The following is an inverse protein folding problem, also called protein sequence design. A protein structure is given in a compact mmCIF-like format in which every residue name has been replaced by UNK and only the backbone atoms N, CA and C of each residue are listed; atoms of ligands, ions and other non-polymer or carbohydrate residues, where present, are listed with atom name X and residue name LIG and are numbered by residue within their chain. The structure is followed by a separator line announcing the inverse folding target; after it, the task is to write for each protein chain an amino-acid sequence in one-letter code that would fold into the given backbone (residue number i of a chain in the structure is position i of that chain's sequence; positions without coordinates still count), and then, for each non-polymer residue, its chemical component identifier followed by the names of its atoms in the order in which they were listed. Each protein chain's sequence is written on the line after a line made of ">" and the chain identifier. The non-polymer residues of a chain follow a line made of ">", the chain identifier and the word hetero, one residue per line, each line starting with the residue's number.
data_IF_764615520324
#
_entry.id   IF_764615520324
#
_cell.length_a   1.000
_cell.length_b   1.000
_cell.length_c   1.000
_cell.angle_alpha   90.00
_cell.angle_beta   90.00
_cell.angle_gamma   90.00
#
_symmetry.space_group_name_H-M   'P 1'
#
loop_
_entity.id
_entity.type
_entity.pdbx_description
1 polymer ?
#
# COMPACT_ATOMS: atom_id res chain seq x y z
N UNK A 1 -46.92 37.50 -34.47
CA UNK A 1 -46.51 37.26 -35.97
C UNK A 1 -45.07 37.64 -36.46
N UNK A 2 -43.68 36.49 -35.90
CA UNK A 2 -42.70 36.34 -37.07
C UNK A 2 -42.04 35.00 -37.06
N UNK A 3 -41.91 34.77 -37.71
CA UNK A 3 -41.83 33.13 -37.77
C UNK A 3 -40.34 32.33 -37.25
N UNK A 4 -40.79 31.12 -37.05
CA UNK A 4 -39.52 29.84 -36.65
C UNK A 4 -39.26 29.77 -38.07
N UNK A 5 -37.81 29.92 -38.09
CA UNK A 5 -36.93 29.00 -39.39
C UNK A 5 -36.14 27.86 -38.83
N UNK A 6 -36.85 26.64 -39.30
CA UNK A 6 -36.17 25.53 -38.75
C UNK A 6 -35.07 25.53 -39.35
N UNK A 7 -33.38 24.96 -38.91
CA UNK A 7 -32.53 24.54 -39.65
C UNK A 7 -32.27 23.10 -39.54
N UNK A 8 -32.55 22.27 -40.26
CA UNK A 8 -31.92 20.91 -39.98
C UNK A 8 -30.77 20.86 -40.52
N UNK A 9 -29.84 19.93 -39.72
CA UNK A 9 -28.65 19.55 -39.95
C UNK A 9 -28.37 17.94 -40.44
N UNK A 10 -28.16 17.52 -41.67
CA UNK A 10 -27.71 16.73 -41.56
C UNK A 10 -26.92 15.78 -40.90
N UNK A 11 -27.27 14.64 -40.58
CA UNK A 11 -26.25 13.86 -40.31
C UNK A 11 -25.56 12.65 -41.62
N UNK A 12 -23.79 13.04 -41.09
CA UNK A 12 -23.21 12.20 -42.41
C UNK A 12 -22.36 11.07 -41.58
N UNK A 13 -23.41 10.18 -42.45
CA UNK A 13 -22.76 8.36 -42.20
C UNK A 13 -21.49 8.46 -42.54
N UNK A 14 -20.28 7.92 -41.73
CA UNK A 14 -19.12 7.47 -42.17
C UNK A 14 -19.22 5.71 -42.22
N UNK A 15 -19.64 5.56 -44.01
CA UNK A 15 -19.23 3.53 -43.44
C UNK A 15 -18.04 3.43 -43.37
N UNK A 16 -17.74 2.53 -42.22
CA UNK A 16 -16.30 1.59 -42.08
C UNK A 16 -16.25 0.58 -42.75
N UNK A 17 -16.02 0.31 -44.15
CA UNK A 17 -15.42 -1.02 -44.93
C UNK A 17 -15.13 -2.16 -44.23
N UNK A 18 -15.54 -3.23 -44.60
CA UNK A 18 -14.94 -4.43 -43.77
C UNK A 18 -13.86 -4.79 -44.90
N UNK A 19 -12.69 -4.99 -44.43
CA UNK A 19 -11.47 -5.78 -44.52
C UNK A 19 -11.51 -7.17 -44.30
N UNK A 20 -11.59 -8.23 -45.61
CA UNK A 20 -11.93 -9.94 -45.16
C UNK A 20 -10.38 -10.04 -45.12
N UNK A 21 -10.59 -11.00 -43.92
CA UNK A 21 -9.49 -12.06 -43.62
C UNK A 21 -9.09 -13.26 -44.58
N UNK A 22 -7.79 -12.87 -45.10
CA UNK A 22 -7.11 -13.49 -45.62
C UNK A 22 -6.72 -14.83 -45.16
N UNK A 23 -6.85 -16.06 -45.02
CA UNK A 23 -6.33 -17.04 -44.61
C UNK A 23 -4.67 -17.57 -45.10
N UNK A 24 -3.85 -17.58 -44.34
CA UNK A 24 -2.69 -17.94 -44.91
C UNK A 24 -2.31 -19.31 -44.45
N UNK A 25 -2.69 -20.37 -44.98
CA UNK A 25 -2.47 -21.50 -45.02
C UNK A 25 -0.97 -21.83 -45.30
N UNK A 26 -0.20 -21.80 -44.06
CA UNK A 26 1.38 -22.51 -44.14
C UNK A 26 1.28 -24.04 -43.79
N UNK A 27 1.65 -24.48 -45.32
CA UNK A 27 2.18 -25.96 -45.58
C UNK A 27 3.16 -26.11 -44.54
N UNK A 28 3.77 -26.69 -43.81
CA UNK A 28 4.64 -27.57 -43.00
C UNK A 28 5.03 -28.62 -43.87
N UNK A 29 5.96 -29.15 -44.65
CA UNK A 29 6.88 -30.17 -45.11
C UNK A 29 7.40 -30.93 -44.13
N UNK A 30 7.60 -32.05 -43.79
CA UNK A 30 8.39 -32.78 -42.86
C UNK A 30 9.83 -33.11 -43.47
N UNK A 31 10.62 -32.56 -43.32
CA UNK A 31 11.83 -33.07 -44.27
C UNK A 31 12.55 -34.37 -42.46
N UNK A 32 12.62 -35.37 -42.82
CA UNK A 32 12.85 -36.17 -41.90
C UNK A 32 14.45 -36.42 -42.86
N UNK A 33 15.30 -35.92 -42.32
CA UNK A 33 17.00 -36.30 -42.28
C UNK A 33 17.47 -37.45 -41.14
N UNK A 34 17.27 -38.62 -41.54
CA UNK A 34 18.22 -39.73 -40.74
C UNK A 34 19.46 -39.39 -40.64
N UNK A 35 20.10 -38.97 -39.79
CA UNK A 35 21.36 -39.16 -39.29
C UNK A 35 22.03 -40.59 -38.80
N UNK A 36 22.58 -41.24 -39.78
CA UNK A 36 22.87 -42.45 -38.80
C UNK A 36 24.32 -42.48 -38.33
N UNK A 37 24.61 -42.64 -36.97
CA UNK A 37 25.30 -42.10 -36.23
C UNK A 37 25.94 -43.46 -35.63
N UNK A 38 26.56 -43.70 -36.06
CA UNK A 38 27.42 -45.46 -35.83
C UNK A 38 28.00 -44.89 -34.13
N UNK A 39 27.39 -45.84 -33.45
CA UNK A 39 27.80 -45.78 -32.24
C UNK A 39 28.84 -46.72 -31.86
N UNK A 40 30.20 -45.98 -31.68
CA UNK A 40 31.09 -46.74 -31.42
C UNK A 40 31.98 -46.03 -30.09
N UNK A 41 31.01 -46.89 -28.76
CA UNK A 41 30.87 -46.32 -27.66
C UNK A 41 31.40 -47.41 -26.61
N UNK A 42 32.57 -47.48 -26.22
CA UNK A 42 33.50 -48.50 -25.70
C UNK A 42 32.94 -47.60 -23.87
N UNK A 43 32.73 -49.09 -22.93
CA UNK A 43 32.20 -49.22 -21.81
C UNK A 43 32.88 -48.10 -21.20
N UNK A 44 32.48 -46.60 -20.59
CA UNK A 44 33.14 -46.23 -19.41
C UNK A 44 32.60 -46.84 -18.04
N UNK A 45 33.90 -47.63 -17.84
CA UNK A 45 34.04 -48.22 -16.18
C UNK A 45 33.85 -46.95 -15.34
N UNK A 46 32.53 -46.92 -14.66
CA UNK A 46 32.56 -45.89 -13.81
C UNK A 46 33.04 -46.67 -12.46
N UNK A 47 34.34 -46.01 -12.06
CA UNK A 47 35.16 -46.67 -10.78
C UNK A 47 34.46 -46.36 -9.72
N UNK A 48 33.42 -46.57 -9.17
CA UNK A 48 33.14 -46.87 -8.12
C UNK A 48 34.15 -46.17 -6.89
N UNK A 49 34.79 -45.40 -6.80
CA UNK A 49 35.67 -44.60 -5.37
C UNK A 49 35.11 -44.00 -4.53
N UNK A 50 35.28 -44.43 -3.21
CA UNK A 50 35.00 -43.94 -2.09
C UNK A 50 33.84 -43.02 -1.86
N UNK A 51 32.80 -43.12 -1.30
CA UNK A 51 32.06 -42.94 -0.28
C UNK A 51 33.07 -42.05 0.55
N UNK A 52 32.85 -40.57 0.19
CA UNK A 52 33.18 -39.83 1.27
C UNK A 52 32.18 -39.17 1.31
N UNK A 53 31.72 -39.05 2.98
CA UNK A 53 30.98 -39.03 3.66
C UNK A 53 30.86 -37.38 3.68
N UNK A 54 30.49 -36.77 2.24
CA UNK A 54 30.68 -34.88 2.02
C UNK A 54 29.41 -34.63 3.01
N UNK A 55 29.96 -34.09 4.13
CA UNK A 55 29.17 -33.05 5.38
C UNK A 55 28.51 -32.43 4.37
N UNK A 56 27.32 -32.52 4.50
CA UNK A 56 26.41 -31.51 3.85
C UNK A 56 26.89 -29.81 3.96
N UNK A 57 26.81 -29.26 2.80
CA UNK A 57 26.89 -28.19 2.63
C UNK A 57 26.00 -27.17 3.12
N UNK A 58 25.88 -26.90 4.38
CA UNK A 58 25.18 -26.10 4.74
C UNK A 58 25.38 -25.22 4.06
N UNK A 59 24.31 -24.65 3.37
CA UNK A 59 24.32 -23.26 2.52
C UNK A 59 24.12 -22.03 3.87
N UNK A 60 24.61 -21.06 3.43
CA UNK A 60 25.58 -20.16 4.83
C UNK A 60 24.22 -19.09 4.71
N UNK A 61 23.53 -19.32 6.08
CA UNK A 61 22.20 -18.01 6.00
C UNK A 61 22.76 -16.83 5.94
N UNK A 62 22.16 -15.94 4.65
CA UNK A 62 22.40 -14.98 4.33
C UNK A 62 22.71 -13.20 6.01
N UNK A 63 23.46 -12.45 5.98
CA UNK A 63 23.71 -12.18 6.95
C UNK A 63 22.85 -11.19 7.46
N UNK A 64 22.03 -10.74 7.00
CA UNK A 64 20.64 -9.90 7.81
C UNK A 64 19.56 -10.87 8.03
N UNK A 65 19.52 -12.50 7.56
CA UNK A 65 18.69 -13.34 8.42
C UNK A 65 19.44 -13.50 9.92
N UNK A 66 20.80 -13.78 9.22
CA UNK A 66 21.77 -14.28 10.31
C UNK A 66 21.81 -13.62 11.74
N UNK A 67 21.54 -11.96 11.61
CA UNK A 67 21.80 -10.83 12.31
C UNK A 67 20.47 -11.39 13.45
N UNK A 68 19.50 -11.32 12.98
CA UNK A 68 18.36 -11.08 13.94
C UNK A 68 18.32 -12.74 14.51
N UNK A 69 18.49 -14.08 13.89
CA UNK A 69 18.73 -14.96 14.42
C UNK A 69 19.30 -15.24 15.57
N UNK A 70 20.39 -14.48 15.47
CA UNK A 70 21.81 -14.81 16.30
C UNK A 70 21.39 -13.87 17.14
N UNK A 71 20.87 -12.53 17.47
CA UNK A 71 19.53 -12.09 18.60
C UNK A 71 18.72 -12.80 19.36
N UNK A 72 18.06 -13.54 18.74
CA UNK A 72 17.00 -13.95 18.93
C UNK A 72 15.95 -13.51 18.60
N UNK A 73 15.53 -12.44 18.51
CA UNK A 73 14.30 -11.11 18.32
C UNK A 73 14.11 -10.47 16.99
N UNK A 74 13.03 -10.48 16.86
CA UNK A 74 12.69 -9.24 15.50
C UNK A 74 12.43 -8.08 16.05
N UNK A 75 12.89 -7.41 15.97
CA UNK A 75 12.43 -6.05 16.13
C UNK A 75 11.50 -4.98 15.40
N UNK A 76 10.54 -4.64 15.40
CA UNK A 76 9.66 -3.86 14.90
C UNK A 76 9.08 -2.49 15.10
N UNK A 77 9.42 -1.45 14.55
CA UNK A 77 9.19 -0.24 14.84
C UNK A 77 7.97 0.05 14.32
N UNK A 78 7.09 0.89 15.39
CA UNK A 78 5.34 1.38 15.02
C UNK A 78 5.18 2.81 15.75
N UNK A 79 4.16 3.25 15.47
CA UNK A 79 3.91 4.85 15.76
C UNK A 79 3.43 4.30 17.42
N UNK A 80 3.73 5.01 18.26
CA UNK A 80 3.36 5.32 20.01
C UNK A 80 2.05 5.63 20.04
N UNK A 81 1.23 5.81 19.06
CA UNK A 81 -0.02 6.22 19.52
C UNK A 81 -0.97 5.17 18.80
N UNK A 82 -1.99 4.72 19.29
CA UNK A 82 -2.40 3.66 19.11
C UNK A 82 -3.36 3.87 17.80
N UNK A 83 -3.55 3.24 16.83
CA UNK A 83 -4.03 2.98 15.75
C UNK A 83 -5.34 2.04 15.53
N UNK A 84 -6.11 1.65 16.64
CA UNK A 84 -7.23 0.65 15.98
C UNK A 84 -7.50 0.42 14.64
N UNK A 85 -7.62 -0.78 14.05
CA UNK A 85 -7.63 -2.23 14.28
C UNK A 85 -6.51 -2.51 14.10
N UNK A 86 -5.21 -1.75 13.39
CA UNK A 86 -4.30 -2.27 12.89
C UNK A 86 -3.64 -2.62 14.42
N UNK A 87 -2.72 -1.53 15.19
CA UNK A 87 -2.10 -1.96 16.20
C UNK A 87 -2.68 -1.05 17.75
N UNK A 88 -2.78 -1.78 18.87
CA UNK A 88 -3.08 -0.82 20.23
C UNK A 88 -3.29 -1.53 20.83
N UNK A 89 -3.44 -0.80 22.54
CA UNK A 89 -3.23 -1.79 23.46
C UNK A 89 -4.52 -2.32 24.11
N UNK A 90 -4.53 -3.25 24.38
CA UNK A 90 -5.68 -4.06 24.97
C UNK A 90 -5.00 -4.99 26.17
N UNK A 91 -5.55 -4.56 27.21
CA UNK A 91 -4.92 -5.52 28.59
C UNK A 91 -3.59 -5.47 29.02
N UNK A 92 -2.84 -4.71 28.66
CA UNK A 92 -1.48 -4.60 28.98
C UNK A 92 -0.56 -5.24 27.91
N UNK A 93 -1.66 -5.36 26.63
CA UNK A 93 -0.57 -6.31 25.38
C UNK A 93 -0.95 -5.71 24.06
N UNK A 94 -0.18 -5.60 23.19
CA UNK A 94 -0.45 -5.06 21.75
C UNK A 94 -0.79 -6.07 21.14
N UNK A 95 -1.85 -5.51 20.41
CA UNK A 95 -2.73 -6.45 19.40
C UNK A 95 -2.80 -5.65 18.26
N UNK A 96 -3.41 -6.01 17.42
CA UNK A 96 -4.08 -5.61 16.11
C UNK A 96 -3.84 -6.34 14.71
N UNK A 97 -4.47 -6.10 13.83
CA UNK A 97 -3.67 -6.76 12.55
C UNK A 97 -2.35 -6.42 12.60
N UNK A 98 -1.54 -5.50 12.68
CA UNK A 98 -0.35 -5.24 11.90
C UNK A 98 0.49 -5.72 12.54
N UNK A 99 -0.15 -6.17 14.20
CA UNK A 99 0.84 -6.69 15.06
C UNK A 99 0.83 -8.50 15.04
N UNK A 100 -0.71 -8.77 14.45
CA UNK A 100 -0.88 -10.21 14.18
C UNK A 100 0.40 -10.57 12.51
N UNK A 101 0.32 -9.89 12.03
CA UNK A 101 0.97 -9.70 10.70
C UNK A 101 2.27 -9.83 11.29
N UNK A 102 2.88 -8.96 11.97
CA UNK A 102 4.74 -8.86 12.34
C UNK A 102 5.11 -10.22 13.53
N UNK A 103 3.68 -10.91 14.10
CA UNK A 103 3.85 -12.32 15.24
C UNK A 103 4.20 -13.42 13.95
N UNK A 104 3.56 -13.13 12.53
CA UNK A 104 3.39 -14.35 11.77
C UNK A 104 5.19 -14.00 11.07
N UNK A 105 5.71 -13.15 10.55
CA UNK A 105 6.83 -13.04 10.74
C UNK A 105 7.58 -13.72 11.73
N UNK A 106 7.71 -12.94 12.37
CA UNK A 106 8.97 -13.05 13.58
C UNK A 106 8.51 -15.07 13.77
N UNK A 107 7.63 -15.20 13.92
CA UNK A 107 7.16 -17.21 13.87
C UNK A 107 8.14 -18.06 12.85
N UNK A 108 8.03 -17.71 11.43
CA UNK A 108 8.26 -18.48 10.60
C UNK A 108 9.92 -18.14 10.43
N UNK A 109 10.28 -17.11 10.88
CA UNK A 109 12.14 -16.83 11.06
C UNK A 109 12.36 -17.42 12.48
N UNK A 110 11.49 -18.14 13.40
CA UNK A 110 11.75 -18.79 14.61
C UNK A 110 12.59 -17.80 15.89
N UNK A 111 12.15 -16.77 15.93
CA UNK A 111 12.72 -16.07 16.48
C UNK A 111 11.50 -15.44 17.60
N UNK A 112 12.34 -14.63 18.87
CA UNK A 112 11.04 -13.75 19.65
C UNK A 112 10.24 -12.58 18.70
N UNK A 113 9.55 -11.49 19.34
CA UNK A 113 9.23 -10.47 18.97
C UNK A 113 9.83 -9.33 19.81
N UNK A 114 10.04 -8.01 19.29
CA UNK A 114 10.05 -6.56 20.46
C UNK A 114 9.46 -5.83 19.94
N UNK A 115 8.44 -5.12 19.85
CA UNK A 115 7.85 -4.02 19.44
C UNK A 115 8.32 -2.70 19.93
N UNK A 116 8.63 -1.71 18.72
CA UNK A 116 9.37 -0.49 19.20
C UNK A 116 8.39 0.45 19.09
N UNK A 117 8.29 1.07 20.10
CA UNK A 117 7.25 2.08 20.06
C UNK A 117 7.57 3.91 20.54
N UNK A 118 8.61 3.89 19.97
CA UNK A 118 9.19 5.17 20.30
C UNK A 118 8.88 6.47 19.58
N UNK A 119 8.52 5.91 18.44
CA UNK A 119 8.26 7.22 17.19
C UNK A 119 6.96 7.71 17.12
N UNK A 120 6.88 9.13 17.11
CA UNK A 120 6.00 9.52 17.64
C UNK A 120 5.42 10.21 15.80
N UNK A 121 6.03 10.04 14.98
CA UNK A 121 5.63 10.20 13.54
C UNK A 121 5.85 9.50 12.63
N UNK A 122 5.29 9.24 11.02
CA UNK A 122 5.08 8.00 10.47
C UNK A 122 6.59 8.04 9.51
N UNK A 123 7.20 9.63 9.40
CA UNK A 123 8.39 9.40 9.25
C UNK A 123 9.56 8.69 10.12
N UNK A 124 9.45 9.10 11.61
CA UNK A 124 9.98 8.29 12.74
C UNK A 124 10.38 6.83 12.25
N UNK A 125 9.17 6.09 12.30
CA UNK A 125 8.91 4.71 12.05
C UNK A 125 10.23 4.47 10.84
N UNK A 126 10.00 4.74 9.57
CA UNK A 126 10.92 4.84 8.53
C UNK A 126 12.35 4.69 8.88
N UNK A 127 12.73 5.81 9.70
CA UNK A 127 13.71 6.56 10.54
C UNK A 127 14.30 5.51 11.33
N UNK A 128 13.34 4.62 11.96
CA UNK A 128 14.31 3.98 12.89
C UNK A 128 14.41 2.76 12.20
N UNK A 129 14.01 2.17 11.06
CA UNK A 129 14.40 1.15 9.85
C UNK A 129 16.18 1.70 9.42
N UNK A 130 15.95 2.76 9.14
CA UNK A 130 17.12 3.13 7.82
C UNK A 130 18.12 3.54 8.82
N UNK A 131 18.18 3.65 10.49
CA UNK A 131 19.05 3.59 11.03
C UNK A 131 19.56 2.58 11.72
N UNK A 132 18.74 1.62 11.90
CA UNK A 132 19.05 0.20 11.94
C UNK A 132 18.63 -0.40 13.53
N UNK A 133 17.41 0.47 14.08
CA UNK A 133 17.62 0.79 15.06
C UNK A 133 15.86 -0.30 15.42
N UNK A 134 15.31 -0.73 14.09
CA UNK A 134 14.42 -1.69 14.21
C UNK A 134 14.24 -2.51 12.48
N UNK A 135 14.53 -4.05 12.86
CA UNK A 135 14.58 -4.66 11.42
C UNK A 135 13.10 -4.24 10.22
N UNK A 136 12.14 -4.03 11.16
CA UNK A 136 10.56 -3.63 10.13
C UNK A 136 10.16 -2.53 10.73
N UNK A 137 9.63 -2.04 10.10
CA UNK A 137 8.71 -0.64 10.19
C UNK A 137 7.28 -1.14 9.87
N UNK A 138 6.17 -1.06 10.60
CA UNK A 138 5.08 -1.64 10.49
C UNK A 138 4.25 -0.74 11.17
N UNK A 139 3.28 0.41 10.52
CA UNK A 139 2.48 1.04 11.23
C UNK A 139 1.62 2.07 9.92
N UNK A 140 0.89 1.28 9.60
CA UNK A 140 -0.15 1.87 8.29
C UNK A 140 0.77 2.77 7.51
N UNK A 141 2.32 1.88 7.25
CA UNK A 141 2.95 3.25 6.09
C UNK A 141 2.49 3.13 4.60
N UNK A 142 2.73 3.97 3.95
CA UNK A 142 2.39 4.27 2.51
C UNK A 142 4.01 4.40 2.02
N UNK A 143 4.17 4.00 0.63
CA UNK A 143 4.87 4.12 -0.33
C UNK A 143 5.03 5.00 -0.78
N UNK A 144 5.94 5.80 0.06
CA UNK A 144 6.41 7.09 -1.31
C UNK A 144 7.92 7.36 -1.48
N UNK A 145 8.01 8.21 -2.73
CA UNK A 145 9.09 7.82 -3.18
C UNK A 145 10.32 8.75 -2.47
N UNK A 146 10.06 9.45 -1.48
CA UNK A 146 11.06 10.17 -0.38
C UNK A 146 11.92 9.00 0.41
N UNK A 147 10.91 8.05 0.59
CA UNK A 147 11.22 6.93 1.77
C UNK A 147 11.52 5.79 0.92
N UNK A 148 11.42 5.92 -0.25
CA UNK A 148 11.68 4.76 -0.79
C UNK A 148 13.54 4.75 -1.10
N UNK A 149 13.66 5.93 -1.03
CA UNK A 149 15.72 6.47 -1.37
C UNK A 149 16.39 5.66 0.15
N UNK A 150 15.70 5.53 1.13
CA UNK A 150 16.32 5.48 2.55
C UNK A 150 15.40 3.63 3.22
N UNK A 151 14.66 3.32 2.34
CA UNK A 151 14.37 1.98 3.08
C UNK A 151 13.93 0.98 1.34
N UNK A 152 13.51 -0.02 1.76
CA UNK A 152 12.92 -1.08 1.01
C UNK A 152 11.11 -1.35 1.19
N UNK A 153 10.72 -1.33 0.57
CA UNK A 153 9.19 -1.39 0.89
C UNK A 153 8.68 -3.14 0.41
N UNK A 154 7.73 -3.85 1.31
CA UNK A 154 7.72 -4.81 1.21
C UNK A 154 6.78 -5.09 0.03
N UNK A 155 5.92 -6.01 -0.98
CA UNK A 155 4.58 -6.54 -1.35
C UNK A 155 3.29 -5.45 -0.38
N UNK A 156 2.23 -4.75 -1.16
CA UNK A 156 1.39 -4.19 -0.12
C UNK A 156 0.69 -5.38 0.47
N UNK A 157 0.34 -5.29 1.92
CA UNK A 157 -0.28 -5.86 2.84
C UNK A 157 -1.81 -5.21 2.63
N UNK A 158 -1.60 -4.04 2.35
CA UNK A 158 -3.10 -3.18 2.45
C UNK A 158 -3.26 -2.63 1.51
N UNK A 159 -4.15 -2.37 0.33
CA UNK A 159 -4.38 -0.63 -0.56
C UNK A 159 -6.04 -0.61 -0.12
N UNK A 160 -5.80 0.56 -0.20
CA UNK A 160 -7.22 1.90 0.76
C UNK A 160 -7.11 2.63 -0.24
N UNK A 161 -8.32 3.19 -0.69
CA UNK A 161 -8.29 4.55 -1.80
C UNK A 161 -8.40 5.65 -0.68
N UNK A 162 -7.75 6.90 -1.39
CA UNK A 162 -7.62 8.45 -0.66
C UNK A 162 -8.77 8.83 -0.50
N UNK A 163 -9.04 9.89 0.29
CA UNK A 163 -10.49 10.40 0.61
C UNK A 163 -9.79 11.94 0.93
N UNK A 164 -11.59 12.78 1.22
CA UNK A 164 -11.44 13.53 1.49
C UNK A 164 -12.57 14.02 2.83
N UNK A 165 -12.55 14.64 3.93
CA UNK A 165 -13.86 15.26 4.89
C UNK A 165 -13.52 16.39 4.44
N UNK A 166 -14.61 16.99 4.11
CA UNK A 166 -15.16 18.59 3.50
C UNK A 166 -15.76 19.02 5.16
N UNK A 167 -15.57 20.60 5.37
CA UNK A 167 -16.63 21.14 5.85
C UNK A 167 -17.79 21.67 5.24
N UNK A 168 -18.73 21.36 5.28
CA UNK A 168 -19.72 21.33 4.65
C UNK A 168 -19.94 22.96 3.74
N UNK A 169 -20.34 23.71 4.48
CA UNK A 169 -20.10 25.10 4.51
C UNK A 169 -18.98 25.61 3.74
N UNK A 170 -17.75 25.68 4.15
CA UNK A 170 -16.50 26.32 3.76
C UNK A 170 -16.23 25.70 2.28
N UNK A 171 -16.90 24.18 1.91
CA UNK A 171 -16.71 23.72 0.64
C UNK A 171 -17.81 24.14 -0.50
N UNK A 172 -19.29 24.51 0.07
CA UNK A 172 -19.95 25.78 -0.56
C UNK A 172 -19.98 26.82 -1.11
N UNK A 173 -19.01 27.14 -0.17
CA UNK A 173 -18.73 28.79 -0.74
C UNK A 173 -17.43 28.69 -1.72
N UNK A 174 -16.62 27.12 -1.50
CA UNK A 174 -15.75 26.91 -2.17
C UNK A 174 -16.25 26.88 -4.26
N UNK A 175 -17.11 25.81 -3.98
CA UNK A 175 -17.78 25.05 -5.13
C UNK A 175 -18.37 26.42 -6.49
N UNK A 176 -18.80 27.65 -5.29
CA UNK A 176 -20.03 28.26 -5.92
C UNK A 176 -20.97 27.37 -6.92
N UNK A 177 -20.63 27.35 -7.71
CA UNK A 177 -22.11 26.87 -8.74
C UNK A 177 -21.12 25.92 -9.48
N UNK A 178 -20.04 25.12 -8.92
CA UNK A 178 -19.17 23.82 -10.25
C UNK A 178 -19.64 22.73 -9.81
N UNK A 179 -19.90 21.69 -10.70
CA UNK A 179 -19.86 20.49 -10.50
C UNK A 179 -18.62 19.70 -8.97
N UNK A 180 -19.65 19.07 -8.27
CA UNK A 180 -18.19 17.98 -7.14
C UNK A 180 -16.98 17.80 -7.49
N UNK A 181 -16.98 17.54 -8.59
CA UNK A 181 -15.85 16.54 -9.17
C UNK A 181 -14.98 17.84 -9.78
N UNK A 182 -15.20 18.23 -10.37
CA UNK A 182 -14.72 19.79 -11.12
C UNK A 182 -13.86 20.45 -10.26
N UNK A 183 -14.34 20.73 -8.63
CA UNK A 183 -14.12 21.29 -7.40
C UNK A 183 -13.06 20.58 -6.46
N UNK A 184 -13.47 19.36 -6.78
CA UNK A 184 -12.48 18.65 -5.79
C UNK A 184 -11.09 18.47 -6.92
N UNK A 185 -11.20 18.06 -8.07
CA UNK A 185 -9.98 18.10 -8.93
C UNK A 185 -9.25 19.40 -8.99
N UNK A 186 -9.78 20.60 -8.68
CA UNK A 186 -9.18 21.55 -9.13
C UNK A 186 -9.23 21.99 -7.70
N UNK A 187 -9.16 21.51 -6.46
CA UNK A 187 -9.10 22.04 -5.01
C UNK A 187 -8.27 23.09 -5.13
N UNK A 188 -8.69 24.14 -4.47
CA UNK A 188 -8.42 25.33 -3.80
C UNK A 188 -8.59 25.90 -2.74
N UNK A 189 -8.87 24.89 -2.31
CA UNK A 189 -8.55 25.78 -0.58
C UNK A 189 -7.58 25.11 0.31
N UNK A 190 -8.00 24.93 1.31
CA UNK A 190 -7.38 24.84 2.57
C UNK A 190 -7.60 22.88 2.58
N UNK A 191 -6.36 22.29 2.64
CA UNK A 191 -6.30 21.04 2.80
C UNK A 191 -5.29 20.94 4.39
N UNK A 192 -6.09 19.67 5.82
CA UNK A 192 -5.66 19.57 6.78
C UNK A 192 -5.29 18.38 6.43
N UNK A 193 -3.73 18.20 7.18
CA UNK A 193 -3.28 16.96 6.86
C UNK A 193 -1.92 16.88 8.05
N UNK A 194 -1.93 15.34 8.30
CA UNK A 194 -0.90 15.09 9.76
C UNK A 194 -0.02 15.06 9.12
N UNK A 195 1.13 16.20 10.01
CA UNK A 195 2.67 16.48 9.78
C UNK A 195 3.27 15.15 9.87
N UNK A 196 4.54 15.22 8.90
CA UNK A 196 5.30 13.85 8.99
C UNK A 196 4.57 13.05 8.33
N UNK A 197 3.58 12.73 7.74
CA UNK A 197 2.94 12.25 7.35
C UNK A 197 2.91 12.05 5.37
N UNK A 198 2.89 10.35 5.16
CA UNK A 198 2.48 10.88 3.44
C UNK A 198 1.47 11.54 3.19
N UNK A 199 0.30 11.68 3.58
CA UNK A 199 -0.43 12.33 3.35
C UNK A 199 -0.39 14.22 2.93
N UNK A 200 0.79 14.67 3.76
CA UNK A 200 1.71 16.04 2.98
C UNK A 200 2.39 15.42 1.75
N UNK A 201 3.02 14.98 1.25
CA UNK A 201 3.71 14.56 -0.03
C UNK A 201 2.20 14.20 -0.94
N UNK A 202 1.52 13.50 -0.69
CA UNK A 202 0.09 13.19 -1.65
C UNK A 202 -0.47 14.51 -1.98
N UNK A 203 -0.81 14.99 -0.59
CA UNK A 203 -1.50 16.33 -0.58
C UNK A 203 -1.20 17.58 -1.74
N UNK A 204 0.40 18.04 -1.62
CA UNK A 204 1.23 18.57 -3.06
C UNK A 204 1.07 18.09 -4.14
N UNK A 205 0.96 16.70 -4.30
CA UNK A 205 1.02 16.22 -5.35
C UNK A 205 -0.32 15.89 -6.35
N UNK A 206 -1.09 15.58 -5.41
CA UNK A 206 -2.45 15.36 -6.40
C UNK A 206 -3.78 16.86 -5.96
N UNK A 207 -2.80 17.86 -5.31
CA UNK A 207 -3.70 19.37 -5.23
C UNK A 207 -2.85 20.21 -4.78
N UNK A 208 -2.17 20.23 -6.00
CA UNK A 208 -1.57 21.00 -6.21
C UNK A 208 -1.44 22.94 -5.95
N UNK A 209 -3.37 22.80 -6.45
CA UNK A 209 -3.50 24.54 -5.60
C UNK A 209 -4.32 24.86 -4.70
N UNK A 210 -3.90 23.69 -3.65
CA UNK A 210 -4.43 23.52 -2.27
C UNK A 210 -3.24 24.21 -1.35
N UNK A 211 -3.63 25.13 -0.33
CA UNK A 211 -2.92 25.57 0.28
C UNK A 211 -3.05 24.24 1.56
N UNK A 212 -2.02 23.35 1.59
CA UNK A 212 -1.39 22.02 2.93
C UNK A 212 -1.36 22.83 4.22
N UNK A 213 -2.03 22.94 4.84
CA UNK A 213 -1.72 22.98 6.58
C UNK A 213 -1.42 21.59 7.31
N UNK A 214 -0.09 21.40 8.09
CA UNK A 214 0.20 20.11 8.72
C UNK A 214 -0.36 20.47 10.40
N UNK A 215 -0.90 19.19 10.94
CA UNK A 215 -1.06 19.58 12.17
C UNK A 215 -0.61 17.87 12.63
N UNK A 216 -0.54 18.20 14.18
CA UNK A 216 0.22 17.27 15.15
C UNK A 216 -0.29 15.67 15.09
N UNK A 217 -1.41 15.23 14.89
CA UNK A 217 -2.70 14.42 15.11
C UNK A 217 -3.88 14.15 13.86
N UNK A 218 -4.38 13.39 14.28
CA UNK A 218 -5.46 13.42 13.17
C UNK A 218 -6.32 14.03 14.08
N UNK A 219 -6.98 14.06 15.31
CA UNK A 219 -7.71 14.60 15.71
C UNK A 219 -7.51 16.35 15.83
N UNK A 220 -6.39 17.01 15.97
CA UNK A 220 -6.23 18.55 15.76
C UNK A 220 -6.62 19.08 14.39
N UNK A 221 -6.40 18.04 13.31
CA UNK A 221 -6.94 18.00 12.23
C UNK A 221 -8.43 17.99 11.75
N UNK A 222 -9.38 17.04 12.52
CA UNK A 222 -10.86 17.35 12.40
C UNK A 222 -11.17 18.45 13.04
N UNK A 223 -10.62 18.69 14.21
CA UNK A 223 -11.10 19.81 14.96
C UNK A 223 -10.94 20.93 13.96
N UNK A 224 -9.86 21.27 13.17
CA UNK A 224 -9.91 22.49 11.83
C UNK A 224 -11.19 22.35 11.25
N UNK A 225 -11.10 21.30 10.96
CA UNK A 225 -12.47 20.59 9.59
C UNK A 225 -13.42 21.55 10.60
N UNK A 226 -14.00 20.95 11.49
CA UNK A 226 -15.33 21.15 11.88
C UNK A 226 -15.52 22.47 12.21
N UNK A 227 -14.44 23.17 12.71
CA UNK A 227 -14.25 25.06 13.12
C UNK A 227 -14.58 25.64 11.78
N UNK A 228 -14.20 25.17 10.64
CA UNK A 228 -14.34 26.07 9.55
C UNK A 228 -12.74 26.22 9.03
N UNK A 229 -11.67 26.17 10.50
CA UNK A 229 -10.25 26.74 9.62
C UNK A 229 -9.63 26.60 8.87
N UNK A 230 -9.47 25.00 8.24
CA UNK A 230 -9.30 24.25 6.78
C UNK A 230 -11.16 23.70 6.32
N UNK A 231 -10.71 23.70 4.87
CA UNK A 231 -12.27 23.45 3.90
C UNK A 231 -12.67 22.27 4.11
N UNK A 232 -11.28 21.08 4.36
CA UNK A 232 -11.29 20.12 4.50
C UNK A 232 -10.00 18.99 5.17
N UNK A 233 -10.13 17.85 4.88
CA UNK A 233 -9.31 16.80 5.73
C UNK A 233 -8.74 15.77 4.54
N UNK A 234 -7.50 15.59 4.20
CA UNK A 234 -7.17 14.40 3.05
C UNK A 234 -6.69 13.23 4.02
N UNK A 235 -6.79 12.25 4.11
CA UNK A 235 -7.13 10.66 4.55
C UNK A 235 -7.13 9.60 3.44
N UNK A 236 -6.53 8.62 4.26
CA UNK A 236 -7.01 7.03 3.65
C UNK A 236 -8.67 7.10 3.43
N UNK A 237 -9.36 5.88 3.23
CA UNK A 237 -10.55 6.07 3.53
C UNK A 237 -11.60 5.51 4.25
N UNK A 238 -10.24 4.38 5.16
CA UNK A 238 -10.38 3.69 6.65
C UNK A 238 -10.95 4.57 7.68
N UNK A 239 -9.69 6.23 7.57
CA UNK A 239 -10.01 6.93 8.94
C UNK A 239 -11.30 7.85 8.20
N UNK A 240 -11.98 7.92 7.20
CA UNK A 240 -13.24 8.70 6.81
C UNK A 240 -14.57 7.58 7.32
N UNK A 241 -14.31 6.56 7.24
CA UNK A 241 -15.38 5.57 7.54
C UNK A 241 -15.23 5.30 9.22
N UNK A 242 -14.29 5.65 9.37
CA UNK A 242 -14.05 5.21 10.71
C UNK A 242 -14.54 6.27 11.78
N UNK A 243 -14.24 8.10 11.37
CA UNK A 243 -15.17 8.89 11.49
C UNK A 243 -16.54 8.65 11.80
N UNK A 244 -17.27 8.12 10.48
CA UNK A 244 -18.67 8.37 10.20
C UNK A 244 -19.40 7.37 10.94
N UNK A 245 -18.53 6.10 11.45
CA UNK A 245 -19.02 5.22 12.52
C UNK A 245 -18.58 5.19 13.74
N UNK A 246 -18.22 6.05 13.90
CA UNK A 246 -18.02 6.90 15.54
C UNK A 246 -18.64 7.73 15.70
N UNK A 247 -19.19 8.95 14.64
CA UNK A 247 -19.75 10.13 15.00
C UNK A 247 -20.92 10.09 13.86
N UNK A 248 -21.93 9.31 13.69
CA UNK A 248 -22.83 9.64 12.82
C UNK A 248 -23.28 10.69 12.76
N UNK A 249 -23.66 11.45 13.41
CA UNK A 249 -24.02 12.77 13.23
C UNK A 249 -22.86 13.62 12.55
N UNK A 250 -21.80 13.20 12.46
CA UNK A 250 -20.66 14.48 11.32
C UNK A 250 -21.16 14.54 10.13
N UNK A 251 -22.37 13.53 9.77
CA UNK A 251 -22.59 13.93 8.16
C UNK A 251 -23.62 15.30 7.72
N UNK A 252 -23.74 16.09 8.86
CA UNK A 252 -24.38 16.69 9.04
C UNK A 252 -24.07 18.03 8.31
N UNK A 253 -22.66 18.09 9.48
CA UNK A 253 -21.63 19.06 9.28
C UNK A 253 -20.39 19.02 8.32
N UNK A 254 -19.93 17.66 8.07
CA UNK A 254 -19.00 17.49 7.15
C UNK A 254 -19.70 16.24 6.16
N UNK A 255 -18.73 16.60 4.77
CA UNK A 255 -18.59 15.80 3.44
C UNK A 255 -17.79 14.82 2.92
N UNK A 256 -18.18 13.87 2.74
CA UNK A 256 -16.76 12.61 2.75
C UNK A 256 -17.01 12.56 0.92
N UNK A 257 -15.89 12.20 0.64
CA UNK A 257 -15.65 12.00 -1.34
C UNK A 257 -14.50 10.76 -0.92
N UNK A 258 -14.70 9.70 -1.42
CA UNK A 258 -13.74 9.12 -1.50
C UNK A 258 -12.87 9.03 -2.83
N UNK A 259 -12.01 9.41 -3.32
CA UNK A 259 -10.97 9.15 -4.45
C UNK A 259 -10.71 8.07 -5.00
N UNK A 260 -11.63 7.50 -6.11
CA UNK A 260 -11.68 5.83 -6.63
C UNK A 260 -10.15 5.40 -7.59
N UNK A 261 -9.90 6.79 -8.04
CA UNK A 261 -8.42 7.00 -8.78
C UNK A 261 -7.45 6.93 -7.80
N UNK A 262 -7.63 7.35 -7.28
CA UNK A 262 -6.21 7.58 -5.90
C UNK A 262 -6.18 6.22 -5.11
N UNK A 263 -4.78 5.26 -5.41
CA UNK A 263 -4.60 4.11 -3.71
C UNK A 263 -3.70 4.58 -2.80
N UNK A 264 -3.57 4.35 -2.32
CA UNK A 264 -3.01 4.62 -0.94
C UNK A 264 -2.20 2.77 -0.53
N UNK A 265 -1.33 2.42 -0.82
CA UNK A 265 -0.78 0.99 -1.13
C UNK A 265 0.31 0.68 0.55
N UNK A 266 -0.36 0.01 1.44
CA UNK A 266 0.54 0.16 2.89
C UNK A 266 1.58 -1.11 2.77
N UNK A 267 2.55 -0.85 2.87
CA UNK A 267 3.74 -2.13 2.97
C UNK A 267 4.87 -1.98 4.11
N UNK A 268 5.10 -2.99 4.15
CA UNK A 268 6.15 -2.81 5.66
C UNK A 268 7.49 -2.18 5.27
N UNK A 269 8.28 -1.41 5.61
CA UNK A 269 9.50 -1.17 5.65
C UNK A 269 10.33 -1.86 6.24
N UNK A 270 11.72 -2.35 5.22
CA UNK A 270 12.84 -2.51 5.75
C UNK A 270 14.39 -1.96 5.16
N UNK A 271 14.93 -2.26 6.17
CA UNK A 271 16.73 -1.56 5.89
C UNK A 271 16.84 -2.15 3.82
N UNK A 272 17.54 -1.24 3.39
CA UNK A 272 18.12 -1.25 2.06
C UNK A 272 18.82 -2.36 2.24
N UNK A 273 19.93 -2.35 3.47
CA UNK A 273 21.09 -3.53 3.77
C UNK A 273 20.54 -5.09 3.66
N UNK A 274 19.38 -5.25 4.11
CA UNK A 274 18.61 -6.30 4.26
C UNK A 274 17.59 -7.11 3.42
N UNK A 275 17.89 -7.26 1.88
CA UNK A 275 17.27 -7.70 0.54
C UNK A 275 16.89 -9.06 0.49
N UNK A 276 17.32 -10.08 1.68
CA UNK A 276 17.08 -11.39 1.88
C UNK A 276 15.88 -11.47 3.08
N UNK A 277 15.52 -10.56 3.85
CA UNK A 277 14.71 -9.74 5.13
C UNK A 277 13.78 -9.32 3.82
N UNK A 278 13.96 -8.51 3.17
CA UNK A 278 12.53 -8.05 1.89
C UNK A 278 11.98 -9.29 1.02
N UNK A 279 13.11 -10.50 0.88
CA UNK A 279 12.24 -11.46 -0.19
C UNK A 279 11.55 -12.16 0.68
N UNK A 280 12.16 -12.79 2.05
CA UNK A 280 11.19 -13.41 2.86
C UNK A 280 10.06 -12.83 3.47
N UNK A 281 10.00 -11.71 3.98
CA UNK A 281 8.95 -11.09 4.64
C UNK A 281 7.59 -10.98 3.37
N UNK A 282 8.53 -11.18 1.77
CA UNK A 282 7.14 -10.62 0.88
C UNK A 282 6.67 -11.99 0.59
N UNK A 283 7.65 -13.18 0.69
CA UNK A 283 7.08 -15.01 0.75
C UNK A 283 5.88 -15.29 2.04
N UNK A 284 6.36 -14.54 2.99
CA UNK A 284 5.53 -14.31 4.15
C UNK A 284 4.19 -13.95 3.63
N UNK A 285 3.85 -12.85 2.93
CA UNK A 285 3.00 -11.84 2.47
C UNK A 285 1.95 -12.75 1.52
N UNK A 286 2.84 -13.03 0.43
CA UNK A 286 2.33 -14.01 -0.41
C UNK A 286 1.46 -15.48 0.26
N UNK A 287 2.04 -15.93 0.85
CA UNK A 287 1.47 -17.13 1.84
C UNK A 287 0.27 -16.72 2.70
N UNK A 288 -0.32 -15.51 3.09
CA UNK A 288 -1.21 -15.21 3.59
C UNK A 288 -2.59 -15.83 3.04
N UNK A 289 -2.97 -16.59 3.79
CA UNK A 289 -4.60 -17.22 3.36
C UNK A 289 -5.37 -16.03 3.10
N UNK A 290 -5.08 -15.01 3.75
CA UNK A 290 -6.67 -13.75 4.12
C UNK A 290 -5.60 -12.60 3.69
N UNK A 291 -5.83 -11.75 2.88
CA UNK A 291 -5.66 -10.99 2.48
C UNK A 291 -5.80 -9.67 2.77
N UNK A 292 -5.78 -8.98 3.51
CA UNK A 292 -6.31 -7.97 3.95
C UNK A 292 -7.09 -6.96 2.70
N UNK A 293 -8.47 -6.58 3.28
CA UNK A 293 -9.26 -5.76 2.37
C UNK A 293 -10.00 -4.45 3.34
N UNK A 294 -9.95 -3.49 2.58
CA UNK A 294 -10.85 -2.44 3.45
C UNK A 294 -12.41 -3.39 4.73
N UNK A 295 -12.72 -3.73 3.73
CA UNK A 295 -14.31 -4.82 4.70
C UNK A 295 -13.88 -5.68 5.86
N UNK A 296 -12.29 -6.51 5.63
CA UNK A 296 -12.07 -6.54 7.13
C UNK A 296 -11.52 -6.17 8.10
N UNK A 297 -10.58 -4.72 7.75
CA UNK A 297 -10.31 -4.15 8.37
C UNK A 297 -11.51 -3.15 9.35
N UNK A 298 -12.62 -3.01 8.53
CA UNK A 298 -14.23 -2.19 9.09
C UNK A 298 -14.48 -3.40 10.00
N UNK A 299 -14.24 -4.47 9.44
CA UNK A 299 -15.11 -5.64 10.83
C UNK A 299 -14.08 -5.93 12.13
N UNK A 300 -13.01 -5.61 11.66
CA UNK A 300 -11.89 -5.82 12.92
C UNK A 300 -12.56 -4.90 13.77
N UNK A 301 -12.57 -3.98 13.50
CA UNK A 301 -13.31 -2.53 14.33
C UNK A 301 -14.57 -2.57 15.11
N UNK A 302 -15.58 -3.87 14.66
CA UNK A 302 -16.79 -4.11 15.17
C UNK A 302 -16.61 -5.20 16.53
N UNK A 303 -15.34 -5.37 16.61
CA UNK A 303 -15.31 -6.46 17.74
C UNK A 303 -14.20 -5.58 18.65
N UNK A 304 -15.49 -4.82 19.14
CA UNK A 304 -15.09 -3.82 20.46
C UNK A 304 -13.67 -4.48 21.67
N UNK A 305 -12.86 -4.11 21.75
CA UNK A 305 -11.96 -4.56 22.92
C UNK A 305 -13.20 -4.24 24.34
#
# INVERSE_FOLDING_TARGET
>A
MTQVTHSTFKAARRSWGVIPLLALLMFFAKTTLALAATNNTKPVVINDATSGAGTPVSTPVPADIARIRQRGELIVSMLSTDTPPFFFEKEGRLVGLEVDLARAIARELKVDIRFNREANSFNEVIDMVAQRRADLGISKLSRTLPRAQIVYFSQPYLTLNHALVLNRVAFARLASNEKLEDTVRQFKGTLGVIAKSSFTEFAKKHFPMAKVIEYPNWNAVLDAVNNGEVTGAYRDEFEIKRLLKNNPTAVLTLRTVTLKDLEDTLSIAIGVTDPTLLAFVNQVLSQQPDKLDIHKVLNALKEKP
#
